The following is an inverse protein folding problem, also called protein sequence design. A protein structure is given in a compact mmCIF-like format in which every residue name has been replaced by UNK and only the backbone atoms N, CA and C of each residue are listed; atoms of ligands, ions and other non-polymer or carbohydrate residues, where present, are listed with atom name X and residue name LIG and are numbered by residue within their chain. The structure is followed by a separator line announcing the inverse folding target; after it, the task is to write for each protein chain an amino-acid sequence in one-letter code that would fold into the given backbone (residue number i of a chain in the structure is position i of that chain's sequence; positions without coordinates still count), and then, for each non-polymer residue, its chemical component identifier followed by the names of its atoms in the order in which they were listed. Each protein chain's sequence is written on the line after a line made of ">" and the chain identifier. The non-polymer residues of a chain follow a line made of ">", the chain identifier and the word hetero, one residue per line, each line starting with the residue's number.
data_IF_552794497085
#
_entry.id   IF_552794497085
#
_cell.length_a   1.000
_cell.length_b   1.000
_cell.length_c   1.000
_cell.angle_alpha   90.00
_cell.angle_beta   90.00
_cell.angle_gamma   90.00
#
_symmetry.space_group_name_H-M   'P 1'
#
loop_
_entity.id
_entity.type
_entity.pdbx_description
1 polymer ?
#
# COMPACT_ATOMS: atom_id res chain seq x y z
N UNK A 1 -32.68 10.31 66.75
CA UNK A 1 -31.36 9.57 65.93
C UNK A 1 -31.48 9.77 64.34
N UNK A 2 -30.17 10.38 63.96
CA UNK A 2 -30.18 11.21 62.59
C UNK A 2 -29.76 10.06 61.22
N UNK A 3 -30.51 10.01 60.58
CA UNK A 3 -30.38 9.32 59.47
C UNK A 3 -28.87 10.00 58.63
N UNK A 4 -28.09 9.25 58.33
CA UNK A 4 -27.05 9.69 57.93
C UNK A 4 -26.88 8.35 56.14
N UNK A 5 -27.86 9.37 55.30
CA UNK A 5 -27.34 8.63 53.87
C UNK A 5 -26.08 9.17 53.44
N UNK A 6 -25.03 7.53 52.85
CA UNK A 6 -24.57 7.66 52.37
C UNK A 6 -24.31 7.32 50.78
N UNK A 7 -24.47 8.55 50.07
CA UNK A 7 -24.02 8.63 48.43
C UNK A 7 -23.08 8.11 47.86
N UNK A 8 -22.86 6.85 47.50
CA UNK A 8 -22.26 6.42 46.98
C UNK A 8 -22.52 6.71 45.16
N UNK A 9 -20.80 7.40 45.39
CA UNK A 9 -20.66 7.92 43.43
C UNK A 9 -19.43 6.86 43.14
N UNK A 10 -20.23 6.12 41.49
CA UNK A 10 -19.97 5.24 40.77
C UNK A 10 -18.76 6.38 40.26
N UNK A 11 -17.50 6.37 40.30
CA UNK A 11 -16.85 6.65 39.37
C UNK A 11 -16.57 5.74 37.91
N UNK A 12 -17.56 5.50 36.62
CA UNK A 12 -17.41 4.99 35.63
C UNK A 12 -16.04 5.41 35.07
N UNK A 13 -14.94 4.73 34.67
CA UNK A 13 -13.44 5.09 34.42
C UNK A 13 -14.08 4.72 33.10
N UNK A 14 -14.21 5.87 32.19
CA UNK A 14 -13.85 5.94 30.78
C UNK A 14 -12.36 5.61 29.86
N UNK A 15 -12.60 3.86 29.85
CA UNK A 15 -11.02 3.54 29.24
C UNK A 15 -11.03 3.88 27.95
N UNK A 16 -10.67 4.78 27.77
CA UNK A 16 -10.45 5.30 26.12
C UNK A 16 -9.25 4.01 25.42
N UNK A 17 -9.90 3.05 24.55
CA UNK A 17 -9.02 2.30 23.77
C UNK A 17 -8.24 3.16 23.04
N UNK A 18 -6.74 3.69 23.60
CA UNK A 18 -5.95 3.90 22.89
C UNK A 18 -5.66 3.22 21.63
N UNK A 19 -6.64 3.47 20.29
CA UNK A 19 -5.68 3.11 19.11
C UNK A 19 -4.02 2.74 19.39
N UNK A 20 -3.38 1.83 19.26
CA UNK A 20 -2.33 1.29 18.90
C UNK A 20 -1.83 2.34 17.82
N UNK A 21 -1.89 3.20 17.30
CA UNK A 21 -1.25 4.36 16.24
C UNK A 21 -0.03 3.64 15.92
N UNK A 22 0.23 2.94 15.06
CA UNK A 22 1.22 2.45 14.20
C UNK A 22 2.36 3.87 13.80
N UNK A 23 3.40 3.88 14.48
CA UNK A 23 4.19 4.98 13.79
C UNK A 23 4.40 5.08 12.39
N UNK A 24 4.13 5.98 11.20
CA UNK A 24 4.59 6.06 10.32
C UNK A 24 5.54 5.88 9.86
N UNK A 25 6.43 4.74 8.90
CA UNK A 25 7.26 4.39 9.12
C UNK A 25 8.35 5.68 8.80
N UNK A 26 9.76 5.78 9.11
CA UNK A 26 10.31 6.78 8.35
C UNK A 26 10.82 6.90 7.01
N UNK A 27 10.81 8.08 5.83
CA UNK A 27 10.48 7.76 4.84
C UNK A 27 12.24 7.57 4.22
N UNK A 28 12.93 6.83 3.45
CA UNK A 28 13.81 6.65 2.94
C UNK A 28 14.29 7.23 1.64
N UNK A 29 12.82 7.46 0.89
CA UNK A 29 13.27 8.19 -0.57
C UNK A 29 11.95 8.91 0.02
N UNK A 30 12.21 9.91 -1.78
CA UNK A 30 11.35 11.16 -2.39
C UNK A 30 11.11 10.46 -3.55
N UNK A 31 9.60 10.52 -3.68
CA UNK A 31 9.34 9.67 -5.35
C UNK A 31 8.65 10.96 -5.45
N UNK A 32 9.27 11.56 -7.11
CA UNK A 32 9.46 12.39 -7.44
C UNK A 32 8.06 12.31 -8.92
N UNK A 33 8.11 10.90 -9.02
CA UNK A 33 7.44 11.02 -9.91
C UNK A 33 6.89 8.96 -10.26
N UNK A 34 5.50 8.93 -10.61
CA UNK A 34 5.03 7.72 -10.80
C UNK A 34 4.59 7.35 -12.34
N UNK A 35 4.59 6.34 -12.77
CA UNK A 35 3.99 6.30 -13.98
C UNK A 35 3.14 4.79 -13.81
N UNK A 36 2.02 5.00 -14.38
CA UNK A 36 1.27 3.65 -13.52
C UNK A 36 0.27 3.14 -14.89
N UNK A 37 0.85 1.82 -15.50
CA UNK A 37 0.39 1.09 -16.45
C UNK A 37 -0.32 0.24 -16.13
N UNK A 38 -1.27 -0.43 -16.39
CA UNK A 38 -2.63 -0.81 -15.99
C UNK A 38 -2.82 -1.69 -16.94
N UNK A 39 -3.80 -3.25 -17.05
CA UNK A 39 -5.07 -3.61 -17.39
C UNK A 39 -5.46 -3.87 -16.60
N UNK A 40 -6.62 -3.79 -17.23
CA UNK A 40 -7.56 -4.67 -15.78
C UNK A 40 -8.35 -5.60 -16.62
N UNK A 41 -8.19 -6.80 -15.52
CA UNK A 41 -8.94 -8.04 -16.23
C UNK A 41 -10.37 -8.47 -15.41
N UNK A 42 -11.53 -7.55 -16.31
CA UNK A 42 -12.93 -7.58 -15.19
C UNK A 42 -13.54 -9.01 -15.09
N UNK A 43 -12.90 -10.02 -15.95
CA UNK A 43 -13.83 -11.37 -15.52
C UNK A 43 -12.99 -12.18 -14.42
N UNK A 44 -11.31 -11.77 -14.36
CA UNK A 44 -10.96 -11.90 -12.66
C UNK A 44 -10.31 -11.81 -12.17
N UNK A 45 -10.96 -9.98 -12.02
CA UNK A 45 -11.12 -8.73 -11.22
C UNK A 45 -9.74 -8.76 -10.22
N UNK A 46 -8.73 -8.96 -11.60
CA UNK A 46 -7.33 -8.69 -11.60
C UNK A 46 -6.84 -7.58 -12.20
N UNK A 47 -5.58 -6.78 -11.92
CA UNK A 47 -4.65 -5.86 -12.51
C UNK A 47 -3.48 -6.39 -12.52
N UNK A 48 -3.44 -6.19 -14.02
CA UNK A 48 -1.77 -6.51 -14.72
C UNK A 48 -1.04 -5.44 -14.67
N UNK A 49 -0.58 -5.16 -13.90
CA UNK A 49 0.24 -3.82 -13.60
C UNK A 49 1.88 -3.93 -13.78
N UNK A 50 2.36 -2.49 -14.51
CA UNK A 50 3.46 -2.03 -14.44
C UNK A 50 3.50 -0.64 -13.61
N UNK A 51 4.13 -0.23 -12.86
CA UNK A 51 4.42 0.83 -11.52
C UNK A 51 6.54 1.48 -12.66
N UNK A 52 6.76 2.67 -12.49
CA UNK A 52 7.77 3.15 -12.62
C UNK A 52 8.12 4.20 -11.69
N UNK A 53 8.99 4.04 -10.28
CA UNK A 53 8.32 5.42 -9.56
C UNK A 53 9.89 5.86 -9.98
N UNK A 54 10.47 7.04 -10.05
CA UNK A 54 11.87 7.69 -9.93
C UNK A 54 11.78 8.50 -9.00
N UNK A 55 12.78 8.26 -8.02
CA UNK A 55 12.89 9.03 -6.78
C UNK A 55 13.96 9.15 -6.04
N UNK A 56 14.62 10.01 -5.07
CA UNK A 56 15.85 10.48 -4.80
C UNK A 56 15.61 9.61 -3.52
N UNK A 57 17.12 9.04 -2.87
CA UNK A 57 16.82 8.57 -1.32
C UNK A 57 17.01 10.20 -0.53
N UNK A 58 16.50 9.68 0.68
CA UNK A 58 16.47 11.10 1.97
C UNK A 58 17.58 11.13 2.03
N UNK A 59 18.52 10.52 2.71
CA UNK A 59 19.40 9.99 3.34
C UNK A 59 20.78 9.80 2.72
N UNK A 60 22.11 9.76 3.44
CA UNK A 60 23.32 9.61 3.00
C UNK A 60 23.57 8.23 2.22
N UNK A 61 23.07 7.61 2.58
CA UNK A 61 23.20 5.79 1.82
C UNK A 61 22.05 5.39 1.91
N UNK A 62 21.24 4.62 0.98
CA UNK A 62 20.48 4.39 0.56
C UNK A 62 20.81 2.56 -0.08
N UNK A 63 20.73 1.51 0.39
CA UNK A 63 20.94 0.37 -0.58
C UNK A 63 20.00 -0.53 -0.87
N UNK A 64 18.81 -0.19 -0.10
CA UNK A 64 17.61 -1.22 -0.15
C UNK A 64 16.44 0.23 -0.08
N UNK A 65 15.23 -0.88 -0.80
CA UNK A 65 13.77 0.13 -1.24
C UNK A 65 12.39 -1.04 -0.56
N UNK A 66 11.54 -0.19 0.70
CA UNK A 66 10.69 -0.93 0.87
C UNK A 66 9.90 -0.55 0.12
N UNK A 67 8.42 -1.12 -0.38
CA UNK A 67 7.20 -0.44 -0.76
C UNK A 67 6.10 -1.53 -0.84
N UNK A 68 4.78 -1.08 0.40
CA UNK A 68 3.73 -1.47 0.55
C UNK A 68 3.01 -2.34 -1.02
N UNK A 69 3.13 -3.56 -0.71
CA UNK A 69 2.51 -4.42 -1.74
C UNK A 69 1.60 -5.67 -1.03
N UNK A 70 0.82 -5.58 -0.60
CA UNK A 70 -0.52 -6.38 -0.06
C UNK A 70 -1.01 -6.99 -1.53
N UNK A 71 -1.83 -7.96 -1.81
CA UNK A 71 -2.81 -8.78 -2.69
C UNK A 71 -1.96 -8.96 -4.00
N UNK A 72 -0.45 -8.26 -4.15
CA UNK A 72 0.25 -8.42 -5.53
C UNK A 72 1.23 -9.85 -5.28
N UNK A 73 1.45 -10.05 -6.72
CA UNK A 73 2.32 -11.07 -7.22
C UNK A 73 3.98 -10.42 -8.12
N UNK A 74 4.57 -10.29 -7.02
CA UNK A 74 5.51 -9.53 -8.28
C UNK A 74 6.29 -10.18 -9.00
N UNK A 75 6.51 -9.42 -10.29
CA UNK A 75 6.93 -10.71 -11.26
C UNK A 75 8.31 -10.16 -11.89
N UNK A 76 8.82 -8.96 -11.45
CA UNK A 76 10.10 -8.41 -11.86
C UNK A 76 9.69 -6.82 -11.56
N UNK A 77 11.79 -6.86 -11.16
CA UNK A 77 12.00 -5.46 -10.87
C UNK A 77 13.06 -4.90 -11.29
N UNK A 78 13.45 -4.38 -11.72
CA UNK A 78 14.37 -3.17 -12.50
C UNK A 78 14.79 -2.26 -12.29
N UNK A 79 15.98 -1.75 -12.01
CA UNK A 79 16.62 -0.93 -11.69
C UNK A 79 17.24 0.08 -13.04
N UNK A 80 16.48 1.01 -13.29
CA UNK A 80 16.84 1.24 -14.76
C UNK A 80 16.80 0.22 -15.69
N UNK A 81 17.81 -0.09 -16.47
CA UNK A 81 17.83 -1.55 -17.51
C UNK A 81 18.04 -2.74 -16.65
N UNK A 82 18.56 -2.87 -15.60
CA UNK A 82 19.14 -4.19 -14.97
C UNK A 82 17.98 -4.75 -13.96
N UNK A 83 17.74 -6.45 -14.11
CA UNK A 83 17.13 -6.35 -13.08
C UNK A 83 17.91 -6.65 -11.90
N UNK A 84 17.10 -6.18 -10.54
CA UNK A 84 17.71 -6.44 -9.31
C UNK A 84 16.79 -7.24 -8.42
N UNK A 85 17.84 -8.29 -7.72
CA UNK A 85 17.38 -8.99 -6.52
C UNK A 85 15.90 -8.00 -5.77
N UNK A 86 15.00 -8.92 -5.47
CA UNK A 86 14.00 -8.86 -4.73
C UNK A 86 13.64 -9.88 -3.85
N UNK A 87 13.04 -10.00 -2.65
CA UNK A 87 11.77 -10.65 -2.03
C UNK A 87 10.69 -10.21 -1.69
N UNK A 88 10.01 -10.49 -1.73
CA UNK A 88 8.17 -10.39 -0.87
C UNK A 88 7.27 -10.92 0.25
N UNK A 89 7.16 -10.24 1.21
CA UNK A 89 6.56 -10.70 2.25
C UNK A 89 5.12 -10.60 2.18
N UNK A 90 4.09 -10.72 2.95
CA UNK A 90 3.21 -10.45 2.75
C UNK A 90 2.40 -9.31 2.15
N UNK A 91 2.35 -8.00 3.28
CA UNK A 91 2.49 -6.49 3.19
C UNK A 91 3.36 -5.76 2.22
N UNK A 92 4.81 -6.41 2.30
CA UNK A 92 5.97 -5.30 1.34
C UNK A 92 6.77 -6.08 0.31
N UNK A 93 7.40 -5.75 -0.47
CA UNK A 93 8.00 -5.26 -1.84
C UNK A 93 9.42 -5.13 -0.86
N UNK A 94 10.63 -6.06 -0.84
CA UNK A 94 12.01 -5.74 -0.42
C UNK A 94 12.10 -6.06 -1.71
N UNK A 95 13.19 -4.84 -1.99
CA UNK A 95 14.16 -4.58 -3.26
C UNK A 95 15.54 -4.13 -2.35
N UNK A 96 16.53 -4.93 -3.54
CA UNK A 96 18.42 -4.80 -3.23
C UNK A 96 18.59 -3.93 -4.30
N UNK A 97 19.00 -2.79 -4.20
CA UNK A 97 19.58 -1.67 -5.23
C UNK A 97 21.27 -1.81 -5.74
N UNK A 98 21.32 -2.85 -5.19
CA UNK A 98 23.05 -3.70 -5.14
C UNK A 98 24.63 -2.67 -5.20
N UNK A 99 24.18 -1.36 -4.85
CA UNK A 99 24.75 -0.43 -4.08
C UNK A 99 23.77 0.48 -3.35
N UNK A 100 25.06 1.67 -2.80
CA UNK A 100 24.26 2.83 -1.99
C UNK A 100 24.32 3.76 -2.82
N UNK A 101 23.13 4.24 -2.74
CA UNK A 101 22.95 5.60 -3.60
C UNK A 101 22.66 6.92 -2.29
N UNK A 102 23.00 7.78 -2.66
CA UNK A 102 22.62 9.44 -1.73
C UNK A 102 21.99 10.32 -2.09
N UNK A 103 21.70 11.07 -1.83
CA UNK A 103 20.61 12.22 -1.89
C UNK A 103 20.85 12.93 -3.14
N UNK A 104 21.99 12.71 -3.68
CA UNK A 104 22.55 13.36 -5.03
C UNK A 104 22.18 12.89 -6.22
N UNK A 105 21.64 11.29 -5.91
CA UNK A 105 20.94 10.59 -7.27
C UNK A 105 19.59 10.20 -7.16
N UNK A 106 19.25 10.14 -8.84
CA UNK A 106 18.15 9.93 -9.11
C UNK A 106 17.63 8.75 -9.92
N UNK A 107 17.13 7.71 -8.84
CA UNK A 107 16.93 6.56 -9.48
C UNK A 107 15.37 6.60 -10.34
N UNK A 108 15.28 4.98 -10.98
CA UNK A 108 13.96 5.10 -11.39
C UNK A 108 13.94 3.38 -11.73
N UNK A 109 13.25 2.85 -10.35
CA UNK A 109 12.62 1.24 -10.49
C UNK A 109 11.62 1.28 -10.99
N UNK A 110 11.39 0.21 -11.58
CA UNK A 110 10.44 -0.34 -13.09
C UNK A 110 9.74 -1.72 -12.51
N UNK A 111 8.62 -1.84 -11.61
CA UNK A 111 8.17 -3.13 -11.03
C UNK A 111 6.41 -3.77 -12.20
N UNK A 112 6.72 -5.02 -12.57
CA UNK A 112 5.64 -5.25 -13.11
C UNK A 112 5.19 -6.56 -11.99
N UNK A 113 3.58 -6.13 -11.95
CA UNK A 113 3.07 -7.61 -10.87
C UNK A 113 1.70 -7.97 -11.44
N UNK A 114 1.20 -8.58 -11.15
CA UNK A 114 0.16 -9.20 -11.18
C UNK A 114 -1.41 -8.70 -9.37
N UNK A 115 -1.77 -7.92 -9.47
CA UNK A 115 -3.06 -7.65 -8.41
C UNK A 115 -4.07 -8.46 -8.15
N UNK A 116 -4.57 -8.65 -7.16
CA UNK A 116 -5.88 -9.33 -6.61
C UNK A 116 -6.66 -8.60 -5.55
N UNK A 117 -7.26 -7.36 -5.65
CA UNK A 117 -7.08 -6.31 -4.78
C UNK A 117 -8.47 -6.94 -3.95
N UNK A 118 -8.49 -6.87 -2.54
CA UNK A 118 -9.47 -6.86 -1.96
C UNK A 118 -10.04 -5.90 -1.38
N UNK A 119 -9.42 -4.29 -1.38
CA UNK A 119 -9.82 -3.26 -1.61
C UNK A 119 -8.89 -2.36 -2.19
N UNK A 120 -9.37 -0.77 -2.26
CA UNK A 120 -8.62 -0.11 -2.91
C UNK A 120 -9.21 0.33 -4.58
N UNK A 121 -9.35 -0.96 -4.83
CA UNK A 121 -9.95 -1.59 -6.17
C UNK A 121 -11.49 -1.95 -6.20
N UNK A 122 -12.39 -1.50 -6.76
CA UNK A 122 -13.57 -2.66 -6.61
C UNK A 122 -14.20 -2.86 -8.15
N UNK A 123 -14.66 -3.94 -8.44
CA UNK A 123 -15.13 -4.37 -9.85
C UNK A 123 -16.60 -4.44 -9.98
N UNK A 124 -17.17 -3.99 -10.46
CA UNK A 124 -19.00 -4.26 -10.69
C UNK A 124 -18.87 -4.72 -11.81
N UNK A 125 -19.73 -6.02 -11.76
CA UNK A 125 -20.36 -7.12 -12.66
C UNK A 125 -21.63 -6.59 -13.33
N UNK A 126 -22.42 -7.25 -14.11
CA UNK A 126 -23.77 -7.91 -14.33
C UNK A 126 -23.94 -9.05 -13.05
N UNK A 127 -25.26 -9.06 -12.52
CA UNK A 127 -25.34 -9.85 -11.22
C UNK A 127 -26.96 -10.34 -11.92
N UNK A 128 -27.15 -11.16 -10.69
CA UNK A 128 -29.09 -11.26 -10.81
C UNK A 128 -29.90 -10.40 -10.49
N UNK A 129 -29.39 -9.55 -9.54
CA UNK A 129 -30.06 -8.42 -9.49
C UNK A 129 -30.27 -7.30 -10.64
N UNK A 130 -28.92 -7.01 -11.03
CA UNK A 130 -28.88 -5.87 -12.29
C UNK A 130 -27.88 -7.01 -13.42
N UNK A 131 -28.96 -7.25 -13.87
CA UNK A 131 -28.37 -8.43 -15.23
C UNK A 131 -28.02 -7.20 -16.48
N UNK A 132 -28.22 -5.85 -16.61
CA UNK A 132 -27.89 -5.00 -17.25
C UNK A 132 -26.48 -3.72 -17.20
N UNK A 133 -25.96 -4.07 -15.85
CA UNK A 133 -25.00 -3.69 -15.02
C UNK A 133 -23.92 -3.45 -16.28
N UNK A 134 -23.39 -2.19 -16.67
CA UNK A 134 -21.77 -2.66 -17.19
C UNK A 134 -20.86 -2.84 -16.28
N UNK A 135 -19.45 -3.64 -17.14
CA UNK A 135 -18.59 -3.86 -16.49
C UNK A 135 -18.02 -2.51 -16.12
N UNK A 136 -17.48 -2.64 -14.73
CA UNK A 136 -17.03 -1.58 -14.49
C UNK A 136 -16.00 -2.20 -13.37
N UNK A 137 -14.75 -1.10 -13.24
CA UNK A 137 -13.85 -0.56 -11.82
C UNK A 137 -13.89 0.80 -12.07
N UNK A 138 -13.77 0.66 -10.13
CA UNK A 138 -13.57 2.01 -9.50
C UNK A 138 -12.75 1.93 -8.12
N UNK A 139 -11.65 3.04 -7.96
CA UNK A 139 -10.48 3.38 -6.96
C UNK A 139 -11.26 4.16 -5.85
N UNK A 140 -11.04 3.92 -5.28
CA UNK A 140 -11.19 4.56 -3.78
C UNK A 140 -9.93 4.30 -2.80
N UNK A 141 -9.00 4.79 -2.70
CA UNK A 141 -7.63 4.57 -1.80
C UNK A 141 -7.87 5.58 -0.77
N UNK A 142 -8.37 5.10 0.15
CA UNK A 142 -8.42 5.67 1.48
C UNK A 142 -7.48 4.99 2.82
N UNK A 143 -6.91 5.88 3.01
CA UNK A 143 -5.58 5.30 4.40
C UNK A 143 -4.19 4.72 3.23
N UNK A 144 -4.39 3.69 3.40
CA UNK A 144 -2.86 2.77 2.59
C UNK A 144 -4.13 1.99 2.05
N UNK A 145 -5.32 1.85 1.23
CA UNK A 145 -6.05 0.67 0.19
C UNK A 145 -5.60 0.75 -0.92
N UNK A 146 -4.59 2.08 -1.49
CA UNK A 146 -3.81 1.65 -3.00
C UNK A 146 -3.13 0.60 -2.70
N UNK A 147 -2.08 -0.01 -1.88
CA UNK A 147 -1.17 -0.81 -1.52
C UNK A 147 -2.04 -2.14 -1.90
N UNK A 148 -2.58 -2.28 -2.10
CA UNK A 148 -3.75 -3.73 -2.70
C UNK A 148 -3.69 -3.82 -3.99
N UNK A 149 -3.52 -2.88 -5.20
CA UNK A 149 -3.40 -2.66 -6.64
C UNK A 149 -2.29 -1.68 -7.25
N UNK A 150 -1.63 -1.10 -6.42
CA UNK A 150 -0.82 0.01 -7.33
C UNK A 150 0.56 0.29 -6.43
#
# INVERSE_FOLDING_TARGET
>A
MKKITVTLLLLASIQSEQKNHKPTPDRAVDIHHSIIDIKIDFLSEKVIGKVSHTFSPLGSSVSNLDLDAEDMIIRRVRLGDKDIPFFQSEEQLHMDLLKSFSWTDTLTVVINYTATPRTGLYFFKPDSSYPDRKLQAWTQGEETDNHHWV
#
